data_IF_111144004111
#
_entry.id   IF_111144004111
#
_cell.length_a   1.000
_cell.length_b   1.000
_cell.length_c   1.000
_cell.angle_alpha   90.00
_cell.angle_beta   90.00
_cell.angle_gamma   90.00
#
_symmetry.space_group_name_H-M   'P 1'
#
loop_
_entity.id
_entity.type
_entity.pdbx_description
1 polymer ?
#
# COMPACT_ATOMS: atom_id res chain seq x y z
N UNK A 1 -6.19 -8.60 -44.30
CA UNK A 1 -4.70 -9.45 -43.26
C UNK A 1 -3.59 -8.12 -42.99
N UNK A 2 -3.55 -7.28 -43.99
CA UNK A 2 -2.65 -6.41 -43.81
C UNK A 2 -2.80 -5.70 -42.11
N UNK A 3 -3.80 -5.36 -42.27
CA UNK A 3 -4.09 -4.67 -40.88
C UNK A 3 -4.11 -5.09 -39.67
N UNK A 4 -4.27 -6.76 -39.72
CA UNK A 4 -4.02 -7.74 -38.35
C UNK A 4 -2.41 -7.86 -38.19
N UNK A 5 -1.78 -8.21 -39.20
CA UNK A 5 -0.56 -8.06 -39.15
C UNK A 5 0.04 -6.81 -37.96
N UNK A 6 -0.25 -5.78 -38.72
CA UNK A 6 0.41 -4.60 -38.41
C UNK A 6 0.01 -3.89 -36.54
N UNK A 7 -1.34 -4.64 -36.55
CA UNK A 7 -1.76 -5.07 -34.97
C UNK A 7 -0.48 -5.52 -34.26
N UNK A 8 -0.34 -6.87 -34.47
CA UNK A 8 0.11 -8.04 -33.55
C UNK A 8 1.85 -7.17 -33.55
N UNK A 9 2.27 -6.71 -35.15
CA UNK A 9 3.40 -6.11 -34.26
C UNK A 9 3.58 -4.80 -33.88
N UNK A 10 2.23 -4.05 -33.60
CA UNK A 10 2.48 -2.78 -32.46
C UNK A 10 2.22 -3.44 -31.29
N UNK A 11 1.48 -4.70 -30.89
CA UNK A 11 1.16 -5.17 -29.72
C UNK A 11 2.89 -5.33 -29.17
N UNK A 12 3.67 -6.37 -29.69
CA UNK A 12 5.06 -6.49 -29.50
C UNK A 12 5.59 -5.11 -29.41
N UNK A 13 5.72 -4.31 -29.90
CA UNK A 13 6.64 -2.82 -29.65
C UNK A 13 6.02 -2.37 -28.48
N UNK A 14 4.25 -2.31 -28.34
CA UNK A 14 4.05 -2.08 -26.20
C UNK A 14 4.27 -2.88 -26.06
N UNK A 15 4.35 -3.98 -25.69
CA UNK A 15 4.50 -5.47 -24.71
C UNK A 15 6.07 -4.74 -24.28
N UNK A 16 7.24 -4.12 -25.11
CA UNK A 16 8.42 -3.49 -24.90
C UNK A 16 8.77 -2.44 -24.39
N UNK A 17 7.31 -1.80 -24.56
CA UNK A 17 7.77 -0.32 -23.79
C UNK A 17 6.76 -0.57 -22.39
N UNK A 18 5.60 -1.04 -22.17
CA UNK A 18 5.22 -1.53 -20.93
C UNK A 18 6.53 -2.40 -20.18
N UNK A 19 7.62 -3.22 -20.49
CA UNK A 19 8.34 -3.94 -19.71
C UNK A 19 8.94 -2.70 -19.01
N UNK A 20 9.77 -1.80 -19.81
CA UNK A 20 10.83 -0.28 -19.87
C UNK A 20 9.88 0.58 -18.52
N UNK A 21 8.78 0.63 -18.57
CA UNK A 21 8.36 1.52 -18.07
C UNK A 21 8.64 1.12 -16.26
N UNK A 22 8.75 2.39 -15.56
CA UNK A 22 8.97 2.25 -14.50
C UNK A 22 7.97 2.60 -13.28
N UNK A 23 7.36 3.74 -13.96
CA UNK A 23 5.79 4.26 -13.14
C UNK A 23 4.65 2.91 -13.36
N UNK A 24 4.03 2.45 -12.00
CA UNK A 24 2.73 1.83 -11.88
C UNK A 24 1.67 1.75 -13.07
N UNK A 25 1.37 3.28 -12.71
CA UNK A 25 0.41 4.11 -13.19
C UNK A 25 0.49 4.11 -14.59
N UNK A 26 1.54 4.58 -15.73
CA UNK A 26 1.81 4.07 -17.22
C UNK A 26 2.18 3.41 -17.64
N UNK A 27 2.66 2.22 -16.66
CA UNK A 27 2.35 0.68 -17.47
C UNK A 27 1.07 0.26 -17.07
N UNK A 28 0.13 0.73 -16.47
CA UNK A 28 -1.30 0.38 -16.18
C UNK A 28 -2.42 1.05 -17.50
N UNK A 29 -2.12 2.30 -17.56
CA UNK A 29 -2.23 3.10 -19.16
C UNK A 29 -1.87 2.08 -20.25
N UNK A 30 -0.91 1.68 -20.47
CA UNK A 30 -0.72 0.96 -21.44
C UNK A 30 -0.83 -0.56 -21.71
N UNK A 31 -0.94 -0.69 -20.50
CA UNK A 31 -1.37 -2.30 -20.67
C UNK A 31 -3.03 -2.38 -21.00
N UNK A 32 -3.66 -1.05 -20.32
CA UNK A 32 -5.33 -1.26 -20.94
C UNK A 32 -5.24 -0.86 -22.67
N UNK A 33 -4.36 -0.21 -22.78
CA UNK A 33 -4.13 0.26 -24.38
C UNK A 33 -4.13 -1.01 -25.42
N UNK A 34 -3.03 -1.67 -24.66
CA UNK A 34 -2.72 -3.14 -25.42
C UNK A 34 -3.47 -4.16 -25.41
N UNK A 35 -4.61 -4.19 -24.43
CA UNK A 35 -5.87 -4.82 -24.48
C UNK A 35 -6.90 -4.71 -25.22
N UNK A 36 -6.96 -3.44 -25.52
CA UNK A 36 -8.23 -2.66 -26.78
C UNK A 36 -7.33 -3.36 -27.79
N UNK A 37 -6.53 -2.69 -28.08
CA UNK A 37 -5.72 -3.56 -29.44
C UNK A 37 -6.40 -5.09 -30.08
N UNK A 38 -6.29 -5.72 -28.72
CA UNK A 38 -6.15 -7.16 -28.75
C UNK A 38 -7.57 -7.38 -29.06
N UNK A 39 -8.82 -7.08 -28.26
CA UNK A 39 -9.93 -6.87 -28.59
C UNK A 39 -10.65 -6.61 -29.66
N UNK A 40 -9.61 -5.24 -30.57
CA UNK A 40 -9.68 -4.97 -32.06
C UNK A 40 -9.65 -6.41 -32.86
N UNK A 41 -8.45 -6.91 -32.28
CA UNK A 41 -7.70 -8.22 -32.84
C UNK A 41 -9.03 -9.47 -33.30
N UNK A 42 -9.98 -9.69 -31.94
CA UNK A 42 -11.09 -10.70 -31.74
C UNK A 42 -11.72 -10.37 -33.05
N UNK A 43 -12.29 -8.89 -32.66
CA UNK A 43 -13.58 -8.38 -33.31
C UNK A 43 -12.88 -8.57 -35.13
N UNK A 44 -11.93 -7.86 -35.87
CA UNK A 44 -11.10 -8.88 -37.07
C UNK A 44 -11.05 -10.18 -37.40
N UNK A 45 -11.00 -10.91 -36.25
CA UNK A 45 -10.78 -12.30 -36.70
C UNK A 45 -12.55 -13.10 -35.89
N UNK A 46 -13.38 -11.94 -36.57
CA UNK A 46 -14.92 -12.39 -36.23
C UNK A 46 -15.07 -13.72 -35.26
N UNK A 47 -14.61 -12.90 -33.55
CA UNK A 47 -15.17 -13.29 -32.63
C UNK A 47 -15.49 -12.17 -31.84
N UNK A 48 -16.63 -11.54 -32.05
CA UNK A 48 -17.34 -10.56 -31.25
C UNK A 48 -17.47 -10.45 -29.80
N UNK A 49 -17.64 -11.62 -29.57
CA UNK A 49 -18.24 -11.89 -28.03
C UNK A 49 -16.92 -11.85 -26.95
N UNK A 50 -15.97 -12.52 -27.59
CA UNK A 50 -14.75 -12.71 -27.23
C UNK A 50 -14.09 -11.34 -27.36
N UNK A 51 -14.45 -10.51 -28.09
CA UNK A 51 -13.95 -8.61 -27.94
C UNK A 51 -14.46 -8.26 -27.35
N UNK A 52 -16.19 -8.32 -26.98
CA UNK A 52 -16.75 -7.98 -26.17
C UNK A 52 -16.13 -7.73 -24.85
N UNK A 53 -16.07 -9.00 -23.94
CA UNK A 53 -15.60 -9.43 -23.10
C UNK A 53 -13.82 -8.84 -22.63
N UNK A 54 -13.25 -9.18 -24.03
CA UNK A 54 -11.57 -8.52 -23.46
C UNK A 54 -11.69 -7.05 -23.49
N UNK A 55 -12.49 -6.52 -24.06
CA UNK A 55 -12.51 -4.74 -23.48
C UNK A 55 -13.19 -4.46 -22.28
N UNK A 56 -13.84 -4.97 -22.17
CA UNK A 56 -14.74 -4.68 -20.78
C UNK A 56 -13.64 -5.81 -19.47
N UNK A 57 -12.90 -6.81 -19.67
CA UNK A 57 -11.80 -6.99 -18.53
C UNK A 57 -11.21 -6.50 -18.63
N UNK A 58 -10.19 -6.36 -20.04
CA UNK A 58 -8.58 -5.85 -19.60
C UNK A 58 -8.54 -4.21 -19.93
N UNK A 59 -9.37 -3.69 -20.71
CA UNK A 59 -9.38 -2.38 -20.45
C UNK A 59 -10.04 -2.03 -19.34
N UNK A 60 -11.14 -1.88 -19.16
CA UNK A 60 -11.43 -1.40 -17.85
C UNK A 60 -11.48 -2.27 -16.66
N UNK A 61 -12.19 -3.39 -16.16
CA UNK A 61 -11.75 -4.03 -15.20
C UNK A 61 -10.79 -4.00 -14.39
N UNK A 62 -9.73 -4.75 -15.16
CA UNK A 62 -7.55 -4.91 -14.79
C UNK A 62 -7.69 -3.69 -14.39
N UNK A 63 -7.57 -2.62 -15.57
CA UNK A 63 -7.05 -1.35 -14.97
C UNK A 63 -7.60 -0.51 -13.46
N UNK A 64 -8.87 -1.00 -12.94
CA UNK A 64 -9.63 -0.76 -11.85
C UNK A 64 -8.86 -0.71 -11.16
N UNK A 65 -9.04 -2.24 -11.00
CA UNK A 65 -8.60 -3.47 -10.00
C UNK A 65 -6.90 -3.09 -9.65
N UNK A 66 -6.59 -2.68 -10.68
CA UNK A 66 -4.45 -2.19 -10.34
C UNK A 66 -4.61 -0.91 -9.70
N UNK A 67 -5.61 0.05 -10.02
CA UNK A 67 -5.32 1.68 -9.99
C UNK A 67 -5.85 1.26 -8.40
N UNK A 68 -6.85 0.89 -8.12
CA UNK A 68 -7.13 0.52 -6.49
C UNK A 68 -5.91 -0.70 -5.73
N UNK A 69 -5.50 -1.28 -6.50
CA UNK A 69 -4.03 -2.12 -5.89
C UNK A 69 -2.94 -0.84 -5.25
N UNK A 70 -2.93 -0.73 -6.15
CA UNK A 70 -1.43 1.03 -6.32
C UNK A 70 -2.48 1.43 -5.21
N UNK A 71 -3.39 2.02 -5.25
CA UNK A 71 -3.70 3.23 -3.82
C UNK A 71 -3.85 2.80 -2.39
N UNK A 72 -4.34 1.05 -2.64
CA UNK A 72 -4.03 0.51 -0.84
C UNK A 72 -2.63 0.00 -1.32
N UNK A 73 -1.03 0.23 -1.68
CA UNK A 73 -0.26 -0.27 -1.07
C UNK A 73 0.65 1.05 -0.99
N UNK A 74 -0.15 2.48 -1.11
CA UNK A 74 0.33 3.61 -0.32
C UNK A 74 0.09 3.52 1.10
N UNK A 75 -0.88 3.08 1.41
CA UNK A 75 -1.12 3.06 3.30
C UNK A 75 -0.26 2.49 4.11
N UNK A 76 0.15 3.55 4.99
CA UNK A 76 1.17 3.32 6.52
C UNK A 76 0.20 2.81 7.44
N UNK A 77 -0.50 1.98 8.20
CA UNK A 77 -1.53 1.62 9.27
C UNK A 77 -0.85 1.48 10.53
N UNK A 78 -1.24 2.47 11.36
CA UNK A 78 -0.50 2.49 12.43
C UNK A 78 -2.29 2.18 13.59
N UNK A 79 -1.97 0.95 14.28
CA UNK A 79 -2.71 0.97 15.65
C UNK A 79 -2.58 1.39 16.68
N UNK A 80 -2.84 2.50 17.94
CA UNK A 80 -2.81 2.38 18.70
C UNK A 80 -3.90 1.84 19.79
N UNK A 81 -3.21 1.30 21.14
CA UNK A 81 -3.79 0.91 21.80
C UNK A 81 -4.29 2.06 23.28
N UNK A 82 -3.78 2.81 23.28
CA UNK A 82 -3.73 4.00 24.47
C UNK A 82 -3.71 5.18 23.66
N UNK A 83 -5.13 5.68 24.34
CA UNK A 83 -5.32 7.45 23.96
C UNK A 83 -4.07 8.00 25.12
N UNK A 84 -2.95 8.65 24.47
CA UNK A 84 -2.39 9.38 25.02
C UNK A 84 -1.90 10.51 24.50
N UNK A 85 -1.53 11.51 25.07
CA UNK A 85 -0.43 12.67 24.53
C UNK A 85 0.26 12.56 23.09
N UNK A 86 1.08 11.50 23.10
CA UNK A 86 1.40 11.32 21.81
C UNK A 86 0.47 11.06 20.85
N UNK A 87 -0.44 10.54 21.12
CA UNK A 87 -1.63 9.82 19.70
C UNK A 87 -2.83 10.53 20.34
N UNK A 88 -3.69 10.78 20.26
CA UNK A 88 -5.00 11.04 20.86
C UNK A 88 -6.22 11.68 19.61
N UNK A 89 -7.08 11.72 19.82
CA UNK A 89 -8.06 11.80 19.08
C UNK A 89 -8.42 13.71 18.97
N UNK A 90 -8.38 14.70 18.18
CA UNK A 90 -8.35 15.84 18.35
C UNK A 90 -10.18 16.26 18.07
N UNK A 91 -10.45 17.23 18.89
CA UNK A 91 -11.81 17.97 18.90
C UNK A 91 -12.62 17.78 17.45
N UNK A 92 -11.50 17.60 16.85
CA UNK A 92 -12.32 17.46 14.76
C UNK A 92 -12.31 16.32 14.60
N UNK A 93 -11.97 15.68 15.45
CA UNK A 93 -12.27 13.85 14.96
C UNK A 93 -10.90 13.28 14.29
N UNK A 94 -9.77 14.32 14.30
CA UNK A 94 -8.59 14.23 13.76
C UNK A 94 -7.73 13.17 14.41
N UNK A 95 -7.16 12.24 14.18
CA UNK A 95 -5.39 12.39 14.74
C UNK A 95 -4.84 12.92 15.26
N UNK A 96 -4.10 13.49 16.39
CA UNK A 96 -3.27 14.07 16.87
C UNK A 96 -2.32 13.75 18.01
N UNK A 97 -1.77 14.71 18.35
CA UNK A 97 -0.26 14.45 18.95
C UNK A 97 0.95 14.29 18.22
N UNK A 98 2.25 14.21 19.30
CA UNK A 98 3.89 14.19 18.72
C UNK A 98 4.13 13.27 18.22
N UNK A 99 3.27 12.24 18.29
CA UNK A 99 3.85 10.99 17.58
C UNK A 99 3.14 10.47 16.03
N UNK A 100 2.15 11.58 15.92
CA UNK A 100 0.89 11.56 14.81
C UNK A 100 1.81 12.54 13.80
N UNK A 101 1.83 13.57 14.08
CA UNK A 101 2.98 14.45 13.54
C UNK A 101 4.37 14.01 12.85
N UNK A 102 4.70 13.32 13.49
CA UNK A 102 6.20 12.85 13.42
C UNK A 102 6.16 11.27 12.53
N UNK A 103 5.01 10.81 12.68
CA UNK A 103 4.56 9.77 11.98
C UNK A 103 3.97 9.84 10.18
N UNK A 104 3.16 11.42 10.75
CA UNK A 104 2.59 11.94 9.52
C UNK A 104 3.75 12.32 8.18
N UNK A 105 4.92 13.20 8.76
CA UNK A 105 5.21 13.99 8.35
C UNK A 105 6.46 12.20 7.85
N UNK A 106 6.79 11.87 8.38
CA UNK A 106 7.73 10.38 7.89
C UNK A 106 7.23 9.49 6.38
N UNK A 107 5.48 9.58 6.88
CA UNK A 107 4.59 9.06 5.64
C UNK A 107 4.24 9.62 4.38
N UNK A 108 4.71 11.47 4.91
CA UNK A 108 4.54 12.32 3.31
C UNK A 108 6.00 12.39 2.97
N UNK A 109 7.11 11.80 3.66
CA UNK A 109 8.60 11.89 3.09
C UNK A 109 8.80 10.56 2.21
N UNK A 110 7.38 9.41 2.56
CA UNK A 110 7.80 8.31 1.67
C UNK A 110 6.47 8.03 0.92
N UNK A 111 5.89 9.53 0.48
CA UNK A 111 5.02 9.21 -0.43
C UNK A 111 3.81 8.41 0.04
N UNK A 112 3.83 8.11 1.06
CA UNK A 112 2.51 7.11 1.82
C UNK A 112 1.61 7.86 2.80
N UNK A 113 0.11 7.52 2.92
CA UNK A 113 -0.66 7.93 3.71
C UNK A 113 -0.71 7.24 5.03
N UNK A 114 -0.34 8.27 6.18
CA UNK A 114 -0.51 7.52 7.35
C UNK A 114 -1.99 7.47 7.99
N UNK A 115 -2.79 6.27 8.08
CA UNK A 115 -3.56 6.21 8.95
C UNK A 115 -4.00 5.15 10.26
N UNK A 116 -4.43 5.88 10.93
CA UNK A 116 -4.21 6.07 12.69
C UNK A 116 -5.44 5.16 13.07
N UNK A 117 -5.89 4.29 13.18
CA UNK A 117 -6.74 3.50 13.97
C UNK A 117 -6.60 3.48 15.75
N UNK A 118 -7.74 3.98 16.12
CA UNK A 118 -7.55 3.63 17.66
C UNK A 118 -8.70 2.41 18.18
N UNK A 119 -7.76 1.35 18.76
CA UNK A 119 -9.06 0.38 19.11
C UNK A 119 -8.97 0.24 20.66
N UNK A 120 -9.89 0.64 21.73
CA UNK A 120 -10.04 0.23 22.85
C UNK A 120 -10.53 -1.05 23.53
N UNK A 121 -9.44 -1.97 23.52
CA UNK A 121 -10.20 -3.29 24.11
C UNK A 121 -10.56 -4.54 23.38
N UNK A 122 -9.08 -5.60 23.58
CA UNK A 122 -8.73 -6.48 22.99
C UNK A 122 -7.74 -6.99 23.18
N UNK A 123 -7.18 -8.56 23.00
CA UNK A 123 -5.71 -9.06 23.13
C UNK A 123 -4.65 -8.86 21.89
N UNK A 124 -3.82 -8.06 22.49
CA UNK A 124 -2.44 -7.70 21.61
C UNK A 124 -2.06 -8.96 20.91
N UNK A 125 -1.94 -9.86 21.38
CA UNK A 125 -1.75 -10.85 20.59
C UNK A 125 -2.61 -11.66 19.24
N UNK A 126 -4.03 -10.42 19.02
CA UNK A 126 -5.23 -11.37 18.37
C UNK A 126 -4.65 -10.25 17.03
N UNK A 127 -4.37 -8.97 17.24
CA UNK A 127 -4.38 -7.73 15.98
C UNK A 127 -3.17 -7.61 15.29
N UNK A 128 -2.24 -7.94 15.83
CA UNK A 128 -1.34 -8.33 14.47
C UNK A 128 -1.55 -9.40 14.03
N UNK A 129 -2.50 -10.21 13.53
CA UNK A 129 -2.53 -11.23 13.00
C UNK A 129 -3.56 -10.26 11.61
N UNK A 130 -4.05 -9.49 11.74
CA UNK A 130 -4.78 -8.43 11.07
C UNK A 130 -3.45 -8.35 9.56
N UNK A 131 -3.46 -8.69 8.28
CA UNK A 131 -1.99 -8.82 8.10
C UNK A 131 -1.66 -7.36 7.28
N UNK A 132 -2.93 -6.28 7.58
CA UNK A 132 -2.25 -5.07 6.97
C UNK A 132 -1.81 -3.72 8.07
N UNK A 133 -1.57 -4.20 8.86
CA UNK A 133 -0.67 -3.47 10.15
C UNK A 133 0.75 -3.21 10.04
N UNK A 134 1.43 -2.03 9.68
CA UNK A 134 2.35 -1.63 10.08
C UNK A 134 3.53 -1.81 10.94
N UNK A 135 2.56 -0.97 11.75
CA UNK A 135 2.80 0.09 13.12
C UNK A 135 1.81 -0.32 13.92
N UNK A 136 2.56 -0.47 15.35
CA UNK A 136 1.55 -0.55 16.42
C UNK A 136 2.27 0.43 17.68
N UNK A 137 1.32 1.14 18.24
CA UNK A 137 1.81 1.67 19.07
C UNK A 137 1.22 1.46 20.98
N UNK A 138 2.08 1.04 21.51
CA UNK A 138 1.92 0.57 22.99
C UNK A 138 2.70 1.85 23.70
N UNK A 139 2.21 1.44 25.24
CA UNK A 139 3.05 2.10 26.49
C UNK A 139 3.72 0.74 27.31
N UNK A 140 5.09 1.02 27.63
CA UNK A 140 5.89 0.02 28.62
C UNK A 140 5.50 0.77 30.12
N UNK A 141 4.86 -0.12 30.66
CA UNK A 141 4.26 0.20 31.93
C UNK A 141 5.19 0.34 32.89
N UNK A 142 6.79 -0.03 32.30
CA UNK A 142 7.36 0.30 33.83
C UNK A 142 8.58 1.49 33.61
N UNK A 143 8.32 2.09 32.33
CA UNK A 143 9.24 2.83 31.73
C UNK A 143 8.39 4.10 31.40
N UNK A 144 7.53 3.83 31.57
CA UNK A 144 6.85 5.24 30.56
C UNK A 144 7.38 5.98 29.19
N UNK A 145 8.02 4.70 28.42
CA UNK A 145 8.35 5.25 27.35
C UNK A 145 6.99 4.67 26.31
N UNK A 146 7.34 5.02 24.82
CA UNK A 146 6.70 4.75 24.12
C UNK A 146 7.35 3.65 22.71
N UNK A 147 6.25 2.84 23.10
CA UNK A 147 7.22 1.56 21.95
C UNK A 147 6.19 1.15 21.09
N UNK A 148 7.27 1.18 19.90
CA UNK A 148 6.82 1.22 18.37
C UNK A 148 6.82 0.13 17.99
N UNK A 149 6.16 -1.18 18.01
CA UNK A 149 6.25 -2.11 17.45
C UNK A 149 5.73 -2.11 16.30
N UNK A 150 7.08 -2.67 15.15
CA UNK A 150 6.94 -2.73 13.51
C UNK A 150 7.72 -3.99 13.26
N UNK A 151 7.17 -4.41 11.94
CA UNK A 151 7.63 -5.24 11.36
C UNK A 151 8.88 -5.47 10.92
N UNK A 152 9.84 -6.23 11.37
CA UNK A 152 11.05 -6.24 11.22
C UNK A 152 11.84 -6.60 10.02
N UNK A 153 11.22 -6.92 9.13
CA UNK A 153 11.13 -7.21 7.20
C UNK A 153 11.06 -6.14 6.70
N UNK A 154 11.02 -5.11 6.96
CA UNK A 154 10.40 -3.57 6.17
C UNK A 154 11.44 -2.84 6.03
N UNK A 155 11.98 -2.36 4.59
CA UNK A 155 12.76 -1.20 5.09
C UNK A 155 12.36 0.07 5.62
N UNK A 156 11.12 0.65 5.56
CA UNK A 156 10.39 1.22 5.98
C UNK A 156 10.38 1.63 7.67
N UNK A 157 10.59 0.18 8.38
CA UNK A 157 10.77 -0.06 9.97
C UNK A 157 12.37 0.67 10.11
N UNK A 158 13.53 0.43 9.12
CA UNK A 158 14.57 0.86 9.32
C UNK A 158 14.82 2.16 9.26
N UNK A 159 14.06 2.65 8.17
CA UNK A 159 14.23 4.15 8.35
C UNK A 159 13.56 4.94 9.50
N UNK A 160 12.46 4.44 9.61
CA UNK A 160 11.79 4.68 10.98
C UNK A 160 12.54 4.70 12.01
N UNK A 161 13.25 3.55 12.37
CA UNK A 161 14.74 3.45 13.57
C UNK A 161 15.51 4.37 13.43
N UNK A 162 15.72 4.99 12.03
CA UNK A 162 16.37 6.38 11.78
C UNK A 162 16.23 7.54 12.18
N UNK A 163 15.18 7.44 12.05
CA UNK A 163 14.73 8.93 11.67
C UNK A 163 14.12 9.46 13.59
N UNK A 164 13.92 8.28 14.23
CA UNK A 164 12.87 8.48 15.50
C UNK A 164 14.30 8.22 16.82
N UNK A 165 15.83 8.00 16.29
CA UNK A 165 16.73 7.93 17.30
C UNK A 165 17.21 8.65 18.25
N UNK A 166 16.50 10.81 17.42
CA UNK A 166 16.97 11.38 18.03
C UNK A 166 15.80 12.08 19.02
N UNK A 167 14.56 10.59 19.35
CA UNK A 167 13.83 10.74 20.38
C UNK A 167 13.45 10.30 21.93
N UNK A 168 14.02 10.35 22.97
CA UNK A 168 14.60 9.56 24.00
C UNK A 168 13.75 8.76 24.95
N UNK A 169 11.96 9.17 24.49
CA UNK A 169 10.50 9.02 25.19
C UNK A 169 10.25 7.29 23.94
N UNK A 170 11.01 7.59 23.04
CA UNK A 170 10.37 7.10 21.74
C UNK A 170 11.28 5.88 21.70
N UNK A 171 10.83 3.72 21.84
CA UNK A 171 11.49 2.77 21.97
C UNK A 171 11.39 2.33 21.01
N UNK A 172 11.36 1.73 20.01
CA UNK A 172 11.07 0.84 18.34
C UNK A 172 11.60 -0.80 18.87
N UNK A 173 10.44 -1.29 19.06
CA UNK A 173 10.92 -2.92 19.01
C UNK A 173 10.81 -3.23 17.29
N UNK A 174 11.49 -4.18 16.84
CA UNK A 174 11.42 -4.82 16.17
C UNK A 174 11.04 -6.38 15.81
N UNK A 175 9.25 -6.37 15.70
CA UNK A 175 9.11 -7.99 15.66
C UNK A 175 9.14 -8.63 14.78
N UNK A 176 9.60 -10.15 15.02
CA UNK A 176 9.72 -10.94 14.26
C UNK A 176 8.36 -11.29 13.86
N UNK A 177 8.10 -11.84 12.37
CA UNK A 177 6.69 -11.99 12.03
C UNK A 177 6.43 -13.79 12.75
N UNK A 178 7.10 -14.01 13.35
CA UNK A 178 6.87 -15.50 14.40
C UNK A 178 7.13 -15.83 15.97
N UNK A 179 6.98 -14.72 16.56
CA UNK A 179 7.55 -14.69 17.95
C UNK A 179 6.15 -14.09 18.38
N UNK A 180 4.76 -14.81 18.57
CA UNK A 180 3.79 -14.74 19.66
C UNK A 180 3.61 -16.58 19.92
N UNK A 181 4.31 -16.96 20.05
CA UNK A 181 3.82 -18.50 20.33
C UNK A 181 4.66 -19.19 21.84
N UNK A 182 5.05 -18.03 22.69
CA UNK A 182 4.86 -17.96 23.73
C UNK A 182 4.41 -17.41 24.97
#
# INVERSE_FOLDING_TARGET
>A
MTVSIFLELLLILLALIILKTKNLLKSIILLSAFSLIISLLYFIFHAPDVALAEAAIGSAVSTFIFIIAIEKQKEFLVISHIRTDFLHIAEDGTAAGDGYYILRDFCTSLGLKLKVDFREGGDIKGILRDRNVDLIIDRDPKSKKYLLKAKKSSLITQQLMSITRGYSHIRIIALEDRETDE
#
